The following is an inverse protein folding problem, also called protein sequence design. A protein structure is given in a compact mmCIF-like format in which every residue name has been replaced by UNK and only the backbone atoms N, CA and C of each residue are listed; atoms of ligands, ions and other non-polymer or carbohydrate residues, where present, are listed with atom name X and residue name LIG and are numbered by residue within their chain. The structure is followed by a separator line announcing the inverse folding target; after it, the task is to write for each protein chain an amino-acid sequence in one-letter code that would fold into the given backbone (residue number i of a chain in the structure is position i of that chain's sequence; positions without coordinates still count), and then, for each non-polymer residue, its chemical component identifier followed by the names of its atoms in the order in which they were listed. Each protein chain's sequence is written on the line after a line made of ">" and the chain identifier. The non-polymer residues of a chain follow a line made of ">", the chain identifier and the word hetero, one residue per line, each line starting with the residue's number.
data_IF_242358593156
#
_entry.id   IF_242358593156
#
_cell.length_a   1.000
_cell.length_b   1.000
_cell.length_c   1.000
_cell.angle_alpha   90.00
_cell.angle_beta   90.00
_cell.angle_gamma   90.00
#
_symmetry.space_group_name_H-M   'P 1'
#
loop_
_entity.id
_entity.type
_entity.pdbx_description
1 polymer ?
#
# COMPACT_ATOMS: atom_id res chain seq x y z
N UNK A 1 -70.75 -24.01 -40.24
CA UNK A 1 -69.88 -25.27 -40.03
C UNK A 1 -68.59 -24.52 -39.26
N UNK A 2 -68.89 -24.39 -37.50
CA UNK A 2 -67.68 -24.10 -36.74
C UNK A 2 -66.68 -25.07 -37.15
N UNK A 3 -65.48 -23.95 -37.08
CA UNK A 3 -64.46 -25.00 -36.85
C UNK A 3 -63.19 -23.67 -35.67
N UNK A 4 -63.23 -24.70 -34.49
CA UNK A 4 -62.43 -24.22 -33.35
C UNK A 4 -60.84 -24.38 -33.02
N UNK A 5 -60.57 -23.44 -33.24
CA UNK A 5 -58.50 -23.16 -33.11
C UNK A 5 -58.28 -23.63 -31.91
N UNK A 6 -57.76 -24.36 -31.20
CA UNK A 6 -57.26 -24.75 -29.83
C UNK A 6 -56.07 -24.43 -29.86
N UNK A 7 -55.65 -23.20 -29.32
CA UNK A 7 -54.05 -22.64 -28.99
C UNK A 7 -53.97 -23.37 -27.55
N UNK A 8 -53.11 -23.92 -27.55
CA UNK A 8 -52.08 -25.02 -26.57
C UNK A 8 -51.63 -23.59 -25.95
N UNK A 9 -51.69 -23.23 -24.64
CA UNK A 9 -50.50 -22.00 -24.19
C UNK A 9 -49.51 -23.03 -23.54
N UNK A 10 -48.35 -22.68 -23.94
CA UNK A 10 -47.04 -22.99 -23.76
C UNK A 10 -46.65 -22.49 -22.15
N UNK A 11 -47.12 -23.09 -21.03
CA UNK A 11 -47.01 -22.07 -19.69
C UNK A 11 -45.05 -22.91 -19.50
N UNK A 12 -44.45 -21.77 -19.90
CA UNK A 12 -43.33 -21.22 -19.16
C UNK A 12 -42.90 -21.54 -17.72
N UNK A 13 -43.11 -22.83 -17.21
CA UNK A 13 -42.32 -22.30 -15.85
C UNK A 13 -41.27 -22.00 -15.35
N UNK A 14 -41.03 -20.53 -15.41
CA UNK A 14 -39.84 -19.83 -14.33
C UNK A 14 -39.70 -20.39 -12.88
N UNK A 15 -39.07 -21.64 -12.91
CA UNK A 15 -38.43 -21.85 -11.70
C UNK A 15 -37.47 -20.84 -11.25
N UNK A 16 -38.05 -20.32 -10.16
CA UNK A 16 -37.42 -19.10 -9.56
C UNK A 16 -36.19 -20.15 -8.42
N UNK A 17 -35.10 -20.97 -9.15
CA UNK A 17 -33.73 -21.41 -8.54
C UNK A 17 -33.75 -20.12 -7.05
N UNK A 18 -34.03 -20.80 -5.96
CA UNK A 18 -33.69 -20.38 -4.57
C UNK A 18 -32.28 -20.36 -4.89
N UNK A 19 -31.13 -19.35 -5.29
CA UNK A 19 -29.62 -19.61 -4.62
C UNK A 19 -29.62 -19.59 -2.98
N UNK A 20 -29.33 -20.18 -2.78
CA UNK A 20 -29.08 -20.25 -1.39
C UNK A 20 -27.43 -19.86 -1.42
N UNK A 21 -26.93 -18.70 -1.67
CA UNK A 21 -25.58 -18.00 -1.05
C UNK A 21 -25.45 -19.17 0.25
N UNK A 22 -24.42 -19.89 -0.15
CA UNK A 22 -23.48 -20.12 1.36
C UNK A 22 -23.01 -19.38 1.91
N UNK A 23 -22.75 -19.29 3.10
CA UNK A 23 -22.20 -17.99 4.16
C UNK A 23 -20.83 -17.74 3.76
N UNK A 24 -20.39 -18.11 2.46
CA UNK A 24 -19.07 -17.20 2.19
C UNK A 24 -19.74 -15.56 2.55
N UNK A 25 -19.84 -15.04 2.78
CA UNK A 25 -19.67 -13.60 3.54
C UNK A 25 -18.07 -13.66 3.52
N UNK A 26 -17.06 -13.34 2.75
CA UNK A 26 -15.86 -13.07 3.02
C UNK A 26 -15.81 -11.95 3.71
N UNK A 27 -15.59 -11.91 4.83
CA UNK A 27 -15.30 -10.45 5.64
C UNK A 27 -14.52 -9.56 5.16
N UNK A 28 -15.06 -8.42 4.15
CA UNK A 28 -14.20 -7.59 3.33
C UNK A 28 -12.60 -7.34 3.84
N UNK A 29 -11.73 -7.65 2.82
CA UNK A 29 -10.26 -8.15 3.43
C UNK A 29 -10.07 -6.48 4.23
N UNK A 30 -9.68 -5.95 5.16
CA UNK A 30 -9.33 -4.67 5.62
C UNK A 30 -8.10 -3.77 4.73
N UNK A 31 -8.73 -3.31 3.85
CA UNK A 31 -7.18 -2.72 3.16
C UNK A 31 -6.89 -1.59 3.19
N UNK A 32 -5.63 -1.18 3.60
CA UNK A 32 -5.02 0.11 3.85
C UNK A 32 -4.21 0.72 2.46
N UNK A 33 -4.89 1.09 1.89
CA UNK A 33 -3.86 2.37 1.11
C UNK A 33 -2.69 2.49 0.90
N UNK A 34 -1.42 2.20 0.17
CA UNK A 34 -0.42 2.43 0.70
C UNK A 34 -0.03 3.24 -0.98
N UNK A 35 0.89 4.09 -0.78
CA UNK A 35 1.37 5.26 -2.08
C UNK A 35 3.13 5.02 -1.68
N UNK A 36 3.86 4.68 -2.75
CA UNK A 36 4.82 4.76 -3.04
C UNK A 36 5.90 6.18 -3.92
N UNK A 37 6.27 6.72 -3.07
CA UNK A 37 7.01 7.49 -4.27
C UNK A 37 9.05 7.02 -4.57
N UNK A 38 9.37 7.60 -5.29
CA UNK A 38 10.78 7.18 -5.81
C UNK A 38 11.20 8.03 -6.60
N UNK A 39 12.23 8.56 -5.83
CA UNK A 39 12.79 9.97 -6.54
C UNK A 39 14.27 10.62 -6.33
N UNK A 40 14.79 11.23 -7.00
CA UNK A 40 16.24 12.10 -7.35
C UNK A 40 15.98 13.18 -6.59
N UNK A 41 16.84 13.73 -6.06
CA UNK A 41 17.22 15.07 -5.48
C UNK A 41 17.26 15.81 -6.81
N UNK A 42 16.77 16.71 -7.24
CA UNK A 42 16.91 18.10 -8.24
C UNK A 42 18.74 18.62 -7.79
N UNK A 43 19.30 18.90 -9.03
CA UNK A 43 20.61 20.07 -8.77
C UNK A 43 20.73 20.75 -7.22
N UNK A 44 21.44 20.27 -6.67
CA UNK A 44 22.01 20.98 -5.78
C UNK A 44 20.72 21.20 -4.57
N UNK A 45 19.87 20.33 -5.02
CA UNK A 45 18.99 19.98 -3.62
C UNK A 45 19.32 18.71 -2.77
N UNK A 46 18.96 18.49 -1.17
CA UNK A 46 19.29 18.12 -0.36
C UNK A 46 18.05 17.33 0.96
N UNK A 47 18.43 16.68 1.29
CA UNK A 47 17.70 16.32 2.42
C UNK A 47 17.10 17.58 3.52
N UNK A 48 17.72 18.45 3.26
CA UNK A 48 17.55 19.41 4.31
C UNK A 48 16.87 20.14 3.64
N UNK A 49 16.84 20.77 2.22
CA UNK A 49 15.51 21.50 1.52
C UNK A 49 14.23 20.68 1.65
N UNK A 50 14.45 19.40 1.35
CA UNK A 50 13.13 17.97 1.50
C UNK A 50 12.76 18.70 2.59
N UNK A 51 13.49 18.63 4.20
CA UNK A 51 13.22 18.61 5.24
C UNK A 51 12.01 19.84 5.39
N UNK A 52 12.74 21.15 4.98
CA UNK A 52 12.06 22.21 4.94
C UNK A 52 10.66 22.01 4.48
N UNK A 53 10.90 21.35 2.99
CA UNK A 53 9.29 21.33 2.44
C UNK A 53 7.88 20.34 3.13
N UNK A 54 9.16 19.64 3.97
CA UNK A 54 8.48 18.40 4.78
C UNK A 54 7.59 19.22 6.03
N UNK A 55 8.06 20.44 6.86
CA UNK A 55 7.71 21.07 7.53
C UNK A 55 6.55 21.91 7.33
N UNK A 56 6.58 22.73 6.02
CA UNK A 56 5.85 22.98 5.43
C UNK A 56 4.20 21.97 5.16
N UNK A 57 4.47 20.73 4.80
CA UNK A 57 3.66 19.79 4.64
C UNK A 57 2.83 19.42 5.47
N UNK A 58 3.41 19.19 7.05
CA UNK A 58 2.85 19.01 8.26
C UNK A 58 2.25 19.91 8.51
N UNK A 59 2.04 21.33 8.62
CA UNK A 59 1.99 22.23 9.12
C UNK A 59 0.72 22.23 7.75
N UNK A 60 0.54 22.33 6.89
CA UNK A 60 -0.61 22.19 5.80
C UNK A 60 -1.74 20.97 6.15
N UNK A 61 -1.27 19.97 6.36
CA UNK A 61 -2.03 18.71 6.70
C UNK A 61 -2.60 19.22 7.82
N UNK A 62 -2.33 19.64 9.17
CA UNK A 62 -2.69 19.88 10.42
C UNK A 62 -3.83 21.12 10.32
N UNK A 63 -3.59 21.91 9.59
CA UNK A 63 -4.72 23.12 9.66
C UNK A 63 -5.51 22.30 8.33
N UNK A 64 -5.43 21.54 7.63
CA UNK A 64 -6.19 20.98 6.89
C UNK A 64 -7.00 19.82 7.82
N UNK A 65 -6.46 19.22 8.88
CA UNK A 65 -6.86 18.26 9.91
C UNK A 65 -6.82 16.90 9.69
N UNK A 66 -6.20 16.76 8.60
CA UNK A 66 -5.56 15.38 8.33
C UNK A 66 -4.74 14.56 9.21
N UNK A 67 -5.28 13.42 9.99
CA UNK A 67 -4.31 12.94 10.78
C UNK A 67 -4.76 11.45 10.30
N UNK A 68 -5.41 11.25 9.41
CA UNK A 68 -5.23 9.81 9.21
C UNK A 68 -4.26 9.34 7.80
N UNK A 69 -3.14 9.90 7.96
CA UNK A 69 -2.48 9.80 7.08
C UNK A 69 -0.94 9.93 7.34
N UNK A 70 -0.40 8.58 7.28
CA UNK A 70 1.06 8.41 7.64
C UNK A 70 1.97 8.65 6.35
N UNK A 71 3.47 9.03 6.87
CA UNK A 71 3.95 9.36 5.97
C UNK A 71 5.85 8.65 6.69
N UNK A 72 6.63 8.32 6.23
CA UNK A 72 8.10 8.00 6.32
C UNK A 72 8.58 8.24 4.91
N UNK A 73 9.95 8.88 5.08
CA UNK A 73 10.98 8.92 3.87
C UNK A 73 11.86 7.95 4.31
N UNK A 74 12.19 7.06 3.00
CA UNK A 74 13.67 5.66 3.13
C UNK A 74 14.31 6.06 2.10
N UNK A 75 15.40 5.63 2.38
CA UNK A 75 16.57 5.48 1.40
C UNK A 75 17.26 3.97 1.49
N UNK A 76 17.49 4.03 0.52
CA UNK A 76 18.28 2.89 -0.21
C UNK A 76 19.28 2.50 1.18
N UNK A 77 19.15 1.13 1.98
CA UNK A 77 20.79 1.28 2.73
C UNK A 77 21.70 0.58 1.75
N UNK A 78 21.65 0.02 1.01
CA UNK A 78 22.56 -0.47 -0.31
C UNK A 78 22.15 -0.19 -1.28
N UNK A 79 23.40 0.80 -2.22
CA UNK A 79 22.97 1.34 -3.91
C UNK A 79 23.26 0.05 -4.85
N UNK A 80 22.24 0.35 -6.21
CA UNK A 80 22.21 -0.63 -6.83
C UNK A 80 21.77 -0.10 -8.60
N UNK A 81 21.43 -1.25 -9.41
CA UNK A 81 21.13 -0.37 -10.51
C UNK A 81 20.15 0.64 -10.83
N UNK A 82 18.83 0.01 -9.90
CA UNK A 82 18.10 1.03 -9.84
C UNK A 82 17.92 1.85 -8.48
N UNK A 83 18.61 3.06 -8.71
CA UNK A 83 18.98 3.28 -7.44
C UNK A 83 18.12 4.97 -7.34
N UNK A 84 17.43 5.21 -6.35
CA UNK A 84 16.67 6.39 -5.90
C UNK A 84 17.64 7.10 -4.81
N UNK A 85 17.50 8.09 -4.68
CA UNK A 85 17.85 8.75 -3.75
C UNK A 85 17.21 8.96 -2.40
N UNK A 86 15.48 8.85 -2.50
CA UNK A 86 14.23 9.31 -1.51
C UNK A 86 13.51 8.76 -1.99
N UNK A 87 12.72 7.53 -1.07
CA UNK A 87 11.72 7.72 -1.36
C UNK A 87 10.46 7.69 -0.32
N UNK A 88 9.43 8.01 -0.98
CA UNK A 88 8.17 8.51 -0.06
C UNK A 88 7.54 7.30 0.16
N UNK A 89 7.04 7.19 1.25
CA UNK A 89 5.92 5.62 1.95
C UNK A 89 4.99 6.07 2.86
N UNK A 90 3.70 6.58 2.04
CA UNK A 90 2.61 6.96 2.81
C UNK A 90 1.56 5.57 2.82
N UNK A 91 0.77 5.76 4.23
CA UNK A 91 0.15 4.94 4.39
C UNK A 91 -1.74 5.78 4.61
N UNK A 92 -3.01 5.58 4.02
CA UNK A 92 -4.16 6.13 4.80
C UNK A 92 -4.59 5.43 5.93
N UNK A 93 -4.94 5.68 6.54
CA UNK A 93 -6.04 4.78 7.43
C UNK A 93 -7.08 3.71 7.12
N UNK A 94 -7.62 4.13 5.84
CA UNK A 94 -8.24 3.43 4.78
C UNK A 94 -8.55 4.19 3.21
N UNK A 95 -9.18 3.36 2.53
CA UNK A 95 -10.13 3.49 1.41
C UNK A 95 -10.92 5.08 1.04
N UNK A 96 -11.90 5.52 2.26
CA UNK A 96 -12.41 6.64 2.79
C UNK A 96 -11.19 7.61 2.66
N UNK A 97 -10.32 7.45 3.56
CA UNK A 97 -9.08 8.46 3.69
C UNK A 97 -8.52 9.33 2.71
N UNK A 98 -8.28 8.13 1.94
CA UNK A 98 -7.37 7.81 0.96
C UNK A 98 -8.29 8.53 -0.63
N UNK A 99 -9.61 9.04 -0.47
CA UNK A 99 -10.45 9.36 -1.45
C UNK A 99 -10.37 10.72 -0.94
N UNK A 100 -10.67 11.17 0.06
CA UNK A 100 -10.78 12.80 1.12
C UNK A 100 -9.36 12.65 0.92
N UNK A 101 -8.65 12.17 1.18
CA UNK A 101 -7.00 13.27 1.28
C UNK A 101 -6.79 13.27 -0.14
N UNK A 102 -6.94 12.77 -0.75
CA UNK A 102 -6.60 12.93 -2.68
C UNK A 102 -7.40 14.02 -3.04
N UNK A 103 -8.90 14.15 -2.40
CA UNK A 103 -9.52 15.04 -3.42
C UNK A 103 -8.84 16.49 -2.65
N UNK A 104 -8.59 16.54 -1.15
CA UNK A 104 -8.30 17.63 -0.65
C UNK A 104 -7.02 17.81 -1.34
N UNK A 105 -6.02 17.20 -1.49
CA UNK A 105 -4.74 17.21 -2.31
C UNK A 105 -4.71 18.08 -3.34
N UNK A 106 -5.82 17.93 -4.28
CA UNK A 106 -5.43 17.50 -5.68
C UNK A 106 -6.51 19.66 -6.07
N UNK A 107 -7.14 19.36 -4.39
CA UNK A 107 -7.81 21.06 -4.57
C UNK A 107 -7.05 21.67 -3.88
N UNK A 108 -6.34 22.10 -3.15
CA UNK A 108 -5.60 22.90 -2.49
C UNK A 108 -4.33 22.42 -2.42
N UNK A 109 -3.63 21.56 -2.31
CA UNK A 109 -1.85 21.29 -2.23
C UNK A 109 -1.12 21.81 -3.38
N UNK A 110 -1.41 22.43 -4.26
CA UNK A 110 -0.95 22.95 -5.74
C UNK A 110 0.13 23.94 -5.15
N UNK A 111 0.33 24.65 -4.70
CA UNK A 111 1.81 25.45 -3.88
C UNK A 111 2.62 24.51 -3.58
N UNK A 112 2.07 23.68 -2.76
CA UNK A 112 2.91 22.96 -1.51
C UNK A 112 3.51 21.75 -2.77
N UNK A 113 2.78 21.20 -3.42
CA UNK A 113 3.07 20.11 -4.55
C UNK A 113 4.18 21.14 -5.83
N UNK A 114 4.33 22.31 -6.04
CA UNK A 114 5.32 22.86 -6.59
C UNK A 114 6.79 23.38 -5.38
N UNK A 115 6.76 23.16 -4.44
CA UNK A 115 7.31 23.21 -3.37
C UNK A 115 8.52 21.80 -3.29
N UNK A 116 7.40 20.63 -3.43
CA UNK A 116 8.23 19.43 -3.49
C UNK A 116 8.74 19.46 -4.78
N UNK A 117 8.17 19.43 -5.98
CA UNK A 117 8.82 19.41 -7.57
C UNK A 117 9.89 20.36 -7.60
N UNK A 118 10.43 21.36 -6.65
CA UNK A 118 11.60 22.20 -6.77
C UNK A 118 12.44 21.38 -6.57
N UNK A 119 12.65 19.93 -5.27
CA UNK A 119 13.49 19.74 -4.91
C UNK A 119 13.81 18.02 -4.98
N UNK A 120 13.06 17.50 -5.85
CA UNK A 120 12.53 16.22 -6.27
C UNK A 120 12.32 15.94 -7.51
N UNK A 121 12.44 15.00 -8.32
CA UNK A 121 12.23 14.38 -9.66
C UNK A 121 12.21 13.16 -9.29
N UNK A 122 10.83 13.08 -8.95
CA UNK A 122 10.31 11.71 -9.18
C UNK A 122 9.74 10.46 -10.22
N UNK A 123 10.63 9.32 -10.14
CA UNK A 123 10.42 8.63 -11.64
C UNK A 123 9.38 7.95 -11.47
N UNK A 124 8.88 7.54 -9.91
CA UNK A 124 7.79 6.47 -9.85
C UNK A 124 6.90 7.13 -8.47
N UNK A 125 5.36 7.19 -9.14
CA UNK A 125 4.05 7.35 -7.78
C UNK A 125 3.15 6.16 -8.13
N UNK A 126 3.19 4.76 -6.95
CA UNK A 126 2.35 4.29 -6.81
C UNK A 126 1.96 3.49 -5.99
N UNK A 127 0.45 3.32 -6.12
CA UNK A 127 -0.72 2.89 -4.81
C UNK A 127 -0.94 1.27 -5.00
N UNK A 128 -0.95 0.73 -3.58
CA UNK A 128 -0.97 -0.55 -3.31
C UNK A 128 -2.14 -0.25 -2.64
N UNK A 129 -3.32 -1.71 -2.64
CA UNK A 129 -3.67 -2.00 -1.68
C UNK A 129 -3.07 -3.20 -1.00
N UNK A 130 -2.96 -2.60 0.32
CA UNK A 130 -2.35 -3.55 1.51
C UNK A 130 -3.51 -4.42 2.13
N UNK A 131 -2.35 -6.05 2.09
CA UNK A 131 -3.67 -6.46 3.44
C UNK A 131 -3.03 -7.47 4.21
N UNK A 132 -3.43 -7.61 5.16
CA UNK A 132 -2.68 -8.82 6.29
C UNK A 132 -3.07 -9.97 5.66
N UNK A 133 -1.84 -10.69 5.54
CA UNK A 133 -1.80 -12.10 4.35
C UNK A 133 -2.83 -13.44 5.01
N UNK A 134 -3.65 -13.63 3.91
CA UNK A 134 -3.66 -15.06 3.75
C UNK A 134 -3.63 -15.18 2.11
N UNK A 135 -3.44 -16.51 1.53
CA UNK A 135 -2.81 -17.02 0.44
C UNK A 135 -4.05 -15.77 -1.10
N UNK A 136 -3.18 -15.66 -1.89
CA UNK A 136 -4.02 -14.56 -3.26
C UNK A 136 -3.55 -15.79 -4.43
N UNK A 137 -4.66 -15.68 -5.01
CA UNK A 137 -4.63 -16.24 -6.46
C UNK A 137 -4.85 -15.32 -7.51
N UNK A 138 -4.10 -15.47 -8.38
CA UNK A 138 -3.87 -14.72 -10.15
C UNK A 138 -3.38 -12.98 -9.94
N UNK A 139 -2.79 -12.71 -10.77
CA UNK A 139 -2.00 -12.56 -11.84
C UNK A 139 -1.36 -11.47 -12.03
N UNK A 140 -0.25 -11.29 -11.70
CA UNK A 140 0.73 -10.34 -12.02
C UNK A 140 2.63 -10.83 -11.84
N UNK A 141 3.50 -10.27 -12.52
CA UNK A 141 4.66 -11.11 -12.98
C UNK A 141 5.66 -10.83 -11.11
N UNK A 142 4.87 -10.61 -9.89
CA UNK A 142 4.85 -10.69 -8.45
C UNK A 142 3.35 -10.86 -7.71
N UNK A 143 3.03 -12.25 -6.90
CA UNK A 143 2.10 -12.22 -6.36
C UNK A 143 1.78 -11.37 -5.31
N UNK A 144 2.80 -10.42 -4.78
CA UNK A 144 2.56 -9.67 -3.61
C UNK A 144 3.77 -9.22 -3.53
N UNK A 145 4.17 -7.42 -2.52
CA UNK A 145 5.33 -7.43 -2.18
C UNK A 145 5.23 -7.61 -0.52
N UNK A 146 6.22 -8.11 -0.21
CA UNK A 146 6.75 -8.41 1.50
C UNK A 146 7.47 -7.33 2.05
N UNK A 147 6.87 -6.75 3.38
CA UNK A 147 7.41 -5.68 3.67
C UNK A 147 7.54 -6.23 5.26
N UNK A 148 8.62 -5.69 6.03
CA UNK A 148 8.87 -6.14 7.05
C UNK A 148 9.52 -4.83 8.20
N UNK A 149 8.83 -4.22 9.06
CA UNK A 149 9.50 -3.35 9.82
C UNK A 149 10.05 -3.37 10.96
N UNK A 150 11.27 -2.38 11.35
CA UNK A 150 11.86 -2.32 12.64
C UNK A 150 11.50 -1.25 12.87
N UNK A 151 12.03 -0.98 14.63
CA UNK A 151 11.81 -0.18 15.52
C UNK A 151 13.51 0.58 15.23
N UNK A 152 13.94 -0.23 15.22
CA UNK A 152 15.57 0.08 14.81
C UNK A 152 16.83 -0.70 14.45
N UNK A 153 18.00 -0.18 14.46
CA UNK A 153 18.94 -1.59 13.97
C UNK A 153 19.57 -2.36 14.41
N UNK A 154 18.94 -2.48 16.12
CA UNK A 154 19.55 -3.32 17.11
C UNK A 154 17.99 -4.38 16.48
N UNK A 155 16.63 -3.93 16.44
CA UNK A 155 15.90 -5.02 16.66
C UNK A 155 16.17 -5.64 14.67
N UNK A 156 16.33 -4.71 13.54
CA UNK A 156 17.01 -5.66 12.63
C UNK A 156 18.14 -6.88 12.73
N UNK A 157 19.22 -6.09 13.25
CA UNK A 157 20.59 -7.15 13.53
C UNK A 157 20.36 -8.52 15.09
N UNK A 158 19.23 -8.60 15.48
CA UNK A 158 18.87 -9.31 16.45
C UNK A 158 17.80 -10.46 15.48
N UNK A 159 16.96 -9.88 14.48
CA UNK A 159 16.25 -11.11 13.74
C UNK A 159 17.18 -11.63 12.94
N UNK A 160 18.72 -10.57 12.11
CA UNK A 160 19.56 -11.33 11.33
C UNK A 160 19.96 -12.48 11.82
N UNK A 161 20.29 -12.08 13.30
CA UNK A 161 20.75 -13.65 14.25
C UNK A 161 20.44 -14.51 14.41
N UNK A 162 19.21 -14.29 14.81
CA UNK A 162 18.02 -15.33 14.96
C UNK A 162 17.68 -15.85 13.40
N UNK A 163 17.86 -15.43 12.12
CA UNK A 163 17.58 -15.63 11.00
C UNK A 163 18.50 -16.75 11.03
N UNK A 164 20.21 -15.99 11.02
CA UNK A 164 21.63 -17.32 10.85
C UNK A 164 21.95 -17.93 11.73
N UNK A 165 21.92 -17.84 12.68
CA UNK A 165 22.38 -18.20 13.71
C UNK A 165 21.35 -19.32 14.14
N UNK A 166 20.66 -18.59 15.00
CA UNK A 166 18.76 -18.90 15.41
C UNK A 166 18.06 -20.16 15.06
N UNK A 167 18.66 -20.14 13.56
CA UNK A 167 18.08 -21.48 12.84
C UNK A 167 16.77 -21.21 12.36
N UNK A 168 15.93 -19.68 12.40
CA UNK A 168 14.68 -19.31 12.01
C UNK A 168 14.65 -19.16 10.31
N UNK A 169 15.89 -19.04 9.77
CA UNK A 169 15.74 -19.44 7.99
C UNK A 169 15.38 -21.02 8.07
N UNK A 170 15.59 -22.14 8.54
CA UNK A 170 15.19 -23.00 8.46
C UNK A 170 13.45 -23.37 8.33
N UNK A 171 13.36 -22.68 9.76
CA UNK A 171 11.55 -22.60 9.53
C UNK A 171 10.78 -21.97 8.87
N UNK A 172 11.44 -20.71 8.40
CA UNK A 172 10.74 -20.10 7.18
C UNK A 172 10.78 -20.69 6.02
N UNK A 173 12.00 -21.49 5.73
CA UNK A 173 12.36 -22.62 4.75
C UNK A 173 11.10 -23.24 4.39
N UNK A 174 10.72 -23.91 5.94
CA UNK A 174 9.88 -25.01 6.07
C UNK A 174 8.07 -24.57 5.85
N UNK A 175 7.82 -23.31 6.07
CA UNK A 175 6.79 -22.60 6.14
C UNK A 175 6.51 -21.97 5.19
N UNK A 176 7.48 -21.24 4.21
CA UNK A 176 6.90 -20.60 2.98
C UNK A 176 8.10 -20.92 1.64
N UNK A 177 8.94 -21.74 2.03
CA UNK A 177 10.11 -22.00 1.04
C UNK A 177 9.26 -22.67 -0.59
N UNK A 178 7.89 -23.35 -0.36
CA UNK A 178 7.66 -24.11 -1.47
C UNK A 178 6.05 -22.85 -1.73
N UNK A 179 6.24 -21.99 -1.35
CA UNK A 179 4.92 -20.88 -1.55
C UNK A 179 5.51 -19.41 -1.92
N UNK A 180 6.93 -19.56 -1.85
CA UNK A 180 7.65 -18.07 -1.86
C UNK A 180 8.76 -17.87 -2.26
N UNK A 181 8.82 -17.61 -4.54
CA UNK A 181 9.82 -17.40 -4.55
C UNK A 181 10.10 -15.77 -4.59
N UNK A 182 11.15 -15.22 -3.60
CA UNK A 182 11.34 -14.08 -3.32
C UNK A 182 12.84 -13.51 -4.35
N UNK A 183 12.37 -12.67 -5.35
CA UNK A 183 13.94 -12.15 -6.64
C UNK A 183 14.89 -11.47 -5.81
N UNK A 184 14.81 -10.59 -4.93
CA UNK A 184 14.87 -9.63 -4.47
C UNK A 184 14.66 -9.14 -3.20
N UNK A 185 15.78 -9.24 -1.91
CA UNK A 185 15.71 -8.49 -0.59
C UNK A 185 16.30 -6.70 -0.72
N UNK A 186 15.62 -6.10 -0.54
CA UNK A 186 16.43 -4.64 -0.52
C UNK A 186 16.07 -4.46 1.14
N UNK A 187 16.80 -3.41 1.21
CA UNK A 187 16.58 -2.98 3.11
C UNK A 187 17.15 -1.40 2.57
N UNK A 188 15.56 -0.55 3.49
CA UNK A 188 16.13 0.30 3.27
C UNK A 188 16.03 1.13 5.17
N UNK A 189 16.70 2.00 4.91
CA UNK A 189 16.29 3.40 6.50
C UNK A 189 15.14 4.14 6.35
N UNK A 190 14.33 3.87 7.25
CA UNK A 190 12.94 4.66 7.31
C UNK A 190 12.92 6.13 8.28
N UNK A 191 12.40 7.01 8.24
CA UNK A 191 12.50 8.15 9.26
C UNK A 191 11.18 8.60 8.73
N UNK A 192 9.99 8.65 9.87
CA UNK A 192 9.18 8.93 10.19
C UNK A 192 8.88 10.36 10.01
N UNK A 193 8.04 10.58 9.28
CA UNK A 193 8.02 12.17 8.63
C UNK A 193 6.32 12.69 9.42
N UNK A 194 5.39 11.57 9.26
CA UNK A 194 4.25 12.09 10.16
C UNK A 194 3.46 10.71 10.72
N UNK A 195 3.29 11.05 11.83
CA UNK A 195 2.43 9.91 12.41
C UNK A 195 0.55 9.81 12.25
N UNK A 196 0.34 9.01 11.82
CA UNK A 196 -1.11 8.62 12.11
C UNK A 196 -2.08 8.85 13.51
N UNK A 197 -2.78 9.25 13.62
CA UNK A 197 -3.68 9.12 14.82
C UNK A 197 -4.37 7.79 14.55
N UNK A 198 -3.98 7.01 15.39
CA UNK A 198 -5.28 5.53 15.01
C UNK A 198 -6.12 6.03 16.10
N UNK A 199 -7.23 6.35 16.45
CA UNK A 199 -8.70 6.14 17.32
C UNK A 199 -8.30 4.36 17.51
N UNK A 200 -8.07 4.67 18.70
CA UNK A 200 -8.01 3.31 19.78
C UNK A 200 -9.55 2.58 19.95
N UNK A 201 -10.08 2.33 19.42
CA UNK A 201 -11.57 1.19 19.15
C UNK A 201 -11.73 0.44 19.87
#
# INVERSE_FOLDING_TARGET
>A
MQSNLTATALILCLSTSIALADGHEIEEPNFVPVETFTCKFKDGADHDDLNDVIEEWNTYMDDEGVDNYFAATVQPHYVGEFAFDIGWLGAWADGNAMGAGTDNWLSTGGELNAKFLSVLDCQSHTNFASVNLKPPKDDDDYDFKYVEGYDDHTAVGADYERMGNGGAWRKNQELTGELLDCDVARLYNATVVRAMTMDDE
#
